data_IF_553427875435
#
_entry.id   IF_553427875435
#
_cell.length_a   1.000
_cell.length_b   1.000
_cell.length_c   1.000
_cell.angle_alpha   90.00
_cell.angle_beta   90.00
_cell.angle_gamma   90.00
#
_symmetry.space_group_name_H-M   'P 1'
#
loop_
_entity.id
_entity.type
_entity.pdbx_description
1 polymer ?
#
# COMPACT_ATOMS: atom_id res chain seq x y z
N UNK A 1 -5.73 -3.16 -9.77
CA UNK A 1 -5.88 -3.13 -8.79
C UNK A 1 -4.46 -3.78 -7.87
N UNK A 2 -4.51 -3.16 -7.03
CA UNK A 2 -2.88 -4.09 -6.12
C UNK A 2 -3.75 -4.91 -4.70
N UNK A 3 -4.26 -6.31 -5.13
CA UNK A 3 -5.14 -6.93 -4.38
C UNK A 3 -4.79 -7.51 -3.68
N UNK A 4 -4.01 -7.67 -2.53
CA UNK A 4 -3.46 -8.31 -0.64
C UNK A 4 -4.12 -7.98 0.32
N UNK A 5 -5.17 -9.13 0.49
CA UNK A 5 -5.35 -8.99 2.28
C UNK A 5 -3.79 -9.22 2.94
N UNK A 6 -3.65 -8.09 3.61
CA UNK A 6 -3.25 -8.34 4.57
C UNK A 6 -3.60 -8.60 5.94
N UNK A 7 -2.57 -9.98 6.33
CA UNK A 7 -3.20 -10.48 7.54
C UNK A 7 -2.36 -9.34 8.91
N UNK A 8 -3.12 -10.10 10.09
CA UNK A 8 -2.48 -8.96 11.34
C UNK A 8 -1.73 -7.67 10.97
N UNK A 9 -2.93 -6.48 10.31
CA UNK A 9 -2.54 -5.46 10.76
C UNK A 9 -3.13 -4.35 11.84
N UNK A 10 -1.99 -4.32 12.65
CA UNK A 10 -2.09 -3.69 13.83
C UNK A 10 -2.53 -2.15 13.73
N UNK A 11 -3.91 -1.96 14.27
CA UNK A 11 -4.08 -0.25 13.99
C UNK A 11 -5.25 0.05 15.28
N UNK A 12 -5.26 1.68 15.19
CA UNK A 12 -5.97 2.26 16.33
C UNK A 12 -7.69 1.78 15.82
N UNK A 13 -8.20 1.37 17.17
CA UNK A 13 -9.60 1.35 17.59
C UNK A 13 -10.30 2.39 18.45
N UNK A 14 -11.49 3.05 18.10
CA UNK A 14 -11.95 3.57 19.08
C UNK A 14 -11.65 3.13 20.52
N UNK A 15 -11.05 3.58 21.49
CA UNK A 15 -10.76 3.42 22.98
C UNK A 15 -11.84 2.28 23.02
N UNK A 16 -11.81 1.21 23.56
CA UNK A 16 -12.71 0.49 23.95
C UNK A 16 -12.76 -0.58 25.12
N UNK A 17 -13.46 -0.51 26.40
CA UNK A 17 -12.74 -1.44 27.60
C UNK A 17 -13.06 -2.70 27.77
N UNK A 18 -12.28 -3.67 27.78
CA UNK A 18 -12.50 -4.77 27.76
C UNK A 18 -11.80 -5.37 28.61
N UNK A 19 -12.11 -6.45 29.97
CA UNK A 19 -11.61 -6.59 31.11
C UNK A 19 -10.11 -6.73 30.80
N UNK A 20 -9.23 -6.40 31.67
CA UNK A 20 -8.00 -6.29 31.42
C UNK A 20 -7.03 -5.21 30.83
N UNK A 21 -8.41 -3.66 30.59
CA UNK A 21 -7.69 -2.52 30.28
C UNK A 21 -8.37 -1.59 29.11
N UNK A 22 -8.04 -0.82 28.72
CA UNK A 22 -8.62 0.22 27.41
C UNK A 22 -7.67 -0.05 26.98
N UNK A 23 -8.40 -0.87 25.20
CA UNK A 23 -7.61 -1.18 24.38
C UNK A 23 -7.93 0.03 23.24
N UNK A 24 -6.68 0.61 22.73
CA UNK A 24 -7.03 1.38 21.87
C UNK A 24 -6.57 1.11 20.24
N UNK A 25 -5.64 -0.24 20.51
CA UNK A 25 -5.43 -0.80 19.30
C UNK A 25 -5.87 -2.00 19.15
N UNK A 26 -6.28 -2.70 18.11
CA UNK A 26 -5.76 -4.41 17.66
C UNK A 26 -5.34 -5.06 16.44
N UNK A 27 -5.32 -6.12 16.37
CA UNK A 27 -5.21 -6.95 15.01
C UNK A 27 -6.67 -6.85 13.88
N UNK A 28 -6.47 -6.72 12.46
CA UNK A 28 -7.38 -6.45 11.64
C UNK A 28 -6.76 -6.98 10.45
N UNK A 29 -7.78 -8.19 9.96
CA UNK A 29 -7.30 -8.80 8.43
C UNK A 29 -8.48 -7.85 7.29
N UNK A 30 -7.59 -7.96 6.20
CA UNK A 30 -8.93 -7.56 5.12
C UNK A 30 -8.16 -6.54 3.91
N UNK A 31 -8.40 -6.55 2.94
CA UNK A 31 -8.05 -5.59 1.89
C UNK A 31 -8.62 -3.81 2.54
N UNK A 32 -9.34 -3.90 2.88
CA UNK A 32 -9.44 -2.46 3.87
C UNK A 32 -7.99 -2.49 4.58
N UNK A 33 -7.82 -2.97 5.10
CA UNK A 33 -6.09 -2.72 5.31
C UNK A 33 -4.94 -2.54 4.61
N UNK A 34 -5.07 -2.73 3.71
CA UNK A 34 -4.34 -3.03 2.46
C UNK A 34 -4.18 -1.27 1.34
N UNK A 35 -5.21 -1.06 1.46
CA UNK A 35 -5.72 0.36 1.27
C UNK A 35 -5.01 1.57 1.75
N UNK A 36 -4.95 1.80 2.82
CA UNK A 36 -4.14 3.12 3.58
C UNK A 36 -3.15 2.51 3.19
N UNK A 37 -2.18 1.16 3.14
CA UNK A 37 -1.01 1.15 3.11
C UNK A 37 -0.43 1.92 1.55
N UNK A 38 -1.32 1.49 0.60
CA UNK A 38 -1.40 2.31 -0.80
C UNK A 38 -0.99 3.80 -1.07
N UNK A 39 -2.04 4.19 -0.05
CA UNK A 39 -2.57 5.36 0.04
C UNK A 39 -1.37 6.06 1.11
N UNK A 40 -0.72 5.74 1.71
CA UNK A 40 0.61 6.36 2.83
C UNK A 40 1.89 6.33 1.64
N UNK A 41 1.84 5.63 0.67
CA UNK A 41 3.14 5.29 -0.19
C UNK A 41 2.56 6.46 -1.17
N UNK A 42 1.01 6.16 -2.10
CA UNK A 42 1.18 7.61 -2.55
C UNK A 42 1.38 8.95 -1.92
N UNK A 43 0.86 9.40 -1.28
CA UNK A 43 1.24 10.11 -0.40
C UNK A 43 2.70 10.41 -0.51
N UNK A 44 3.41 9.64 -0.26
CA UNK A 44 4.49 9.65 0.07
C UNK A 44 5.49 10.28 -1.13
N UNK A 45 4.85 9.34 -2.72
CA UNK A 45 5.56 9.86 -3.88
C UNK A 45 4.88 11.54 -4.19
N UNK A 46 3.91 11.72 -3.56
CA UNK A 46 3.90 13.02 -4.44
C UNK A 46 3.99 14.16 -3.29
N UNK A 47 4.24 13.83 -1.58
CA UNK A 47 5.45 14.78 -0.70
C UNK A 47 6.92 15.04 -1.48
N UNK A 48 7.08 13.64 -2.17
CA UNK A 48 8.55 14.25 -2.60
C UNK A 48 8.89 14.68 -4.11
N UNK A 49 7.70 14.07 -4.81
CA UNK A 49 7.67 15.23 -6.27
C UNK A 49 6.36 15.66 -6.18
N UNK A 50 5.78 16.91 -5.36
CA UNK A 50 4.62 17.72 -5.91
C UNK A 50 4.41 18.30 -7.02
N UNK A 51 5.35 18.31 -8.16
CA UNK A 51 4.63 18.47 -9.29
C UNK A 51 4.20 17.50 -10.39
N UNK A 52 4.52 15.71 -9.57
CA UNK A 52 4.29 14.64 -10.25
C UNK A 52 2.81 14.77 -10.38
N UNK A 53 1.94 14.31 -11.75
CA UNK A 53 0.44 14.16 -11.77
C UNK A 53 0.06 12.62 -10.75
N UNK A 54 -1.23 12.71 -10.42
CA UNK A 54 -1.49 11.97 -10.27
C UNK A 54 -1.56 10.33 -10.90
N UNK A 55 -1.65 10.57 -12.69
CA UNK A 55 -1.24 9.45 -13.32
C UNK A 55 0.31 8.77 -13.50
N UNK A 56 0.94 9.99 -13.15
CA UNK A 56 2.33 9.65 -13.06
C UNK A 56 2.83 8.52 -11.75
N UNK A 57 2.19 9.18 -10.38
CA UNK A 57 2.42 8.59 -8.67
C UNK A 57 1.72 7.04 -9.86
N UNK A 58 0.56 7.20 -10.08
CA UNK A 58 -0.29 5.93 -10.24
C UNK A 58 0.81 4.97 -11.06
N UNK A 59 1.09 5.22 -12.39
CA UNK A 59 2.35 4.53 -13.54
C UNK A 59 3.46 4.12 -12.68
N UNK A 60 4.53 4.98 -11.20
CA UNK A 60 4.89 4.71 -10.94
C UNK A 60 4.96 3.21 -9.92
N UNK A 61 3.87 3.59 -9.01
CA UNK A 61 3.71 2.69 -8.53
C UNK A 61 2.92 1.57 -8.84
N UNK A 62 2.39 1.30 -10.38
CA UNK A 62 2.05 0.02 -11.09
C UNK A 62 3.45 -0.78 -11.59
N UNK A 63 4.51 0.11 -12.00
CA UNK A 63 5.59 -0.12 -12.63
C UNK A 63 6.84 -0.78 -12.08
N UNK A 64 6.55 -0.20 -10.59
CA UNK A 64 7.50 -0.70 -9.36
C UNK A 64 7.30 -1.78 -8.47
N UNK A 65 5.90 -1.97 -8.70
CA UNK A 65 4.89 -3.54 -8.16
C UNK A 65 5.96 -4.42 -8.00
N UNK A 66 6.06 -5.53 -7.61
CA UNK A 66 6.40 -6.77 -7.07
C UNK A 66 5.31 -8.07 -7.18
N UNK A 67 5.38 -8.06 -8.62
CA UNK A 67 4.56 -9.65 -8.08
C UNK A 67 5.34 -10.90 -7.71
N UNK A 68 4.45 -11.51 -6.83
CA UNK A 68 5.18 -12.67 -6.04
C UNK A 68 5.77 -13.80 -6.74
N UNK A 69 4.75 -14.00 -8.02
CA UNK A 69 4.86 -15.31 -9.46
C UNK A 69 5.54 -15.19 -10.76
N UNK A 70 6.61 -12.93 -10.31
CA UNK A 70 7.42 -12.84 -11.13
C UNK A 70 6.15 -12.09 -12.34
N UNK A 71 7.28 -10.72 -13.13
CA UNK A 71 6.84 -9.65 -13.86
C UNK A 71 5.53 -10.72 -15.38
N UNK A 72 5.64 -11.56 -15.55
CA UNK A 72 5.23 -12.04 -17.00
C UNK A 72 3.96 -12.09 -16.42
N UNK A 73 3.03 -12.66 -14.92
CA UNK A 73 2.02 -12.70 -15.36
C UNK A 73 1.39 -11.07 -14.58
N UNK A 74 1.74 -10.07 -14.67
CA UNK A 74 1.10 -8.72 -14.29
C UNK A 74 0.57 -8.41 -15.87
N UNK A 75 -0.65 -7.93 -15.65
CA UNK A 75 -1.89 -7.91 -14.25
C UNK A 75 -2.36 -9.24 -14.97
N UNK A 76 -2.46 -9.74 -13.14
CA UNK A 76 -3.75 -10.79 -13.07
C UNK A 76 -4.27 -10.53 -12.15
N UNK A 77 -5.33 -11.55 -11.90
CA UNK A 77 -7.03 -10.60 -11.28
C UNK A 77 -6.75 -11.17 -9.41
N UNK A 78 -5.71 -11.66 -8.81
CA UNK A 78 -5.17 -11.90 -7.69
C UNK A 78 -4.53 -10.82 -7.13
N UNK A 79 -4.05 -10.11 -7.87
CA UNK A 79 -2.41 -9.72 -7.23
C UNK A 79 -2.34 -8.71 -8.18
N UNK A 80 -2.92 -8.30 -9.63
CA UNK A 80 -2.92 -7.50 -10.43
C UNK A 80 -1.51 -7.21 -10.90
N UNK A 81 -0.93 -5.56 -10.93
CA UNK A 81 0.55 -5.46 -10.83
C UNK A 81 1.58 -5.73 -9.90
N UNK A 82 0.87 -6.17 -8.80
CA UNK A 82 1.44 -6.84 -7.40
C UNK A 82 1.52 -6.29 -6.44
N UNK A 83 2.70 -6.44 -5.59
CA UNK A 83 2.84 -5.54 -4.11
C UNK A 83 3.52 -4.35 -4.13
N UNK A 84 3.09 -3.61 -3.29
CA UNK A 84 3.66 -1.87 -3.88
C UNK A 84 5.20 -2.09 -2.66
N UNK A 85 6.23 -1.30 -3.71
CA UNK A 85 7.59 -1.55 -3.62
C UNK A 85 8.21 -0.18 -3.27
N UNK A 86 7.86 0.72 -2.15
CA UNK A 86 8.09 2.20 -1.49
C UNK A 86 9.56 2.91 -1.87
N UNK A 87 10.54 2.01 -1.94
CA UNK A 87 11.58 2.06 -1.96
C UNK A 87 12.05 2.51 -3.75
N UNK A 88 11.43 1.14 -4.37
CA UNK A 88 11.23 1.65 -6.01
C UNK A 88 10.88 2.47 -6.54
N UNK A 89 9.74 2.64 -6.20
CA UNK A 89 8.96 4.09 -6.43
C UNK A 89 9.39 5.37 -5.87
N UNK A 90 10.07 5.34 -4.70
CA UNK A 90 10.46 6.90 -4.27
C UNK A 90 11.73 6.46 -5.57
N UNK A 91 12.44 5.77 -5.87
CA UNK A 91 14.01 6.07 -6.86
C UNK A 91 13.28 6.46 -7.96
N UNK A 92 12.10 5.69 -8.86
CA UNK A 92 11.91 6.43 -10.00
C UNK A 92 10.93 7.48 -10.16
N UNK A 93 10.21 8.05 -9.41
CA UNK A 93 9.31 9.30 -9.50
C UNK A 93 10.63 10.53 -9.09
N UNK A 94 11.57 10.00 -8.31
CA UNK A 94 12.71 11.55 -8.44
C UNK A 94 13.86 11.87 -9.62
N UNK A 95 13.94 10.21 -10.20
CA UNK A 95 14.68 10.33 -11.86
C UNK A 95 13.59 10.61 -12.56
N UNK A 96 12.43 11.18 -12.73
CA UNK A 96 11.54 11.51 -13.91
C UNK A 96 11.11 12.73 -13.72
#
# INVERSE_FOLDING_TARGET
MLSRPVPQVYSCIPPEQRPGGTFAYTYMDGTSMACPHVAGVAALLMSTNPDASATDVLKTLKETALHPSGNERRPDNRWGYGMVHPLAALALIQLA
#
